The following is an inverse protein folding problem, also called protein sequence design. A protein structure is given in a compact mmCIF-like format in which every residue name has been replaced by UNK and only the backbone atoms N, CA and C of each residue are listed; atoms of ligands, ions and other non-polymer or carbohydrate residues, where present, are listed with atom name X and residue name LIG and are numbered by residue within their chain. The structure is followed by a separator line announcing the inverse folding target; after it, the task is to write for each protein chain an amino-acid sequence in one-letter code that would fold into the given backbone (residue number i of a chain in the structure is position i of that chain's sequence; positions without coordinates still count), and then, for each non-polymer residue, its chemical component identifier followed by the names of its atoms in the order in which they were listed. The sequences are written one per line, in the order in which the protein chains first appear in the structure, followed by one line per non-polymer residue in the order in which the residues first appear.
data_IF_887640538558
#
_entry.id   IF_887640538558
#
_cell.length_a   1.000
_cell.length_b   1.000
_cell.length_c   1.000
_cell.angle_alpha   90.00
_cell.angle_beta   90.00
_cell.angle_gamma   90.00
#
_symmetry.space_group_name_H-M   'P 1'
#
loop_
_entity.id
_entity.type
_entity.pdbx_description
1 polymer ?
#
# COMPACT_ATOMS: atom_id res chain seq x y z
N UNK A 1 -7.34 -17.59 -7.79
CA UNK A 1 -6.89 -16.48 -7.14
C UNK A 1 -5.78 -15.61 -7.90
N UNK A 2 -5.43 -16.11 -8.65
CA UNK A 2 -4.41 -15.04 -9.08
C UNK A 2 -4.89 -14.01 -10.59
N UNK A 3 -5.89 -14.87 -11.21
CA UNK A 3 -6.85 -14.12 -12.15
C UNK A 3 -7.49 -12.93 -11.64
N UNK A 4 -7.72 -13.07 -10.42
CA UNK A 4 -8.54 -12.39 -9.43
C UNK A 4 -8.02 -11.29 -8.86
N UNK A 5 -6.37 -11.63 -8.58
CA UNK A 5 -5.42 -10.33 -8.17
C UNK A 5 -5.10 -9.61 -9.67
N UNK A 6 -5.45 -10.22 -10.86
CA UNK A 6 -4.65 -9.62 -11.77
C UNK A 6 -5.87 -9.07 -12.26
N UNK A 7 -7.32 -8.79 -12.10
CA UNK A 7 -8.30 -8.47 -12.51
C UNK A 7 -8.12 -6.84 -11.82
N UNK A 8 -7.90 -7.17 -10.26
CA UNK A 8 -7.90 -5.81 -9.57
C UNK A 8 -6.86 -5.09 -9.63
N UNK A 9 -5.41 -5.37 -9.72
CA UNK A 9 -4.34 -4.80 -10.18
C UNK A 9 -4.89 -3.83 -11.45
N UNK A 10 -5.60 -4.18 -12.42
CA UNK A 10 -5.71 -3.77 -13.80
C UNK A 10 -7.21 -2.90 -13.75
N UNK A 11 -7.90 -3.10 -12.44
CA UNK A 11 -8.75 -2.25 -12.66
C UNK A 11 -10.48 -2.83 -13.05
N UNK A 12 -10.02 -4.02 -13.07
CA UNK A 12 -11.43 -4.74 -13.83
C UNK A 12 -12.41 -5.29 -12.77
N UNK A 13 -11.81 -5.55 -11.26
CA UNK A 13 -12.43 -5.68 -10.24
C UNK A 13 -11.91 -4.97 -9.19
N UNK A 14 -12.88 -5.02 -7.84
CA UNK A 14 -12.67 -3.83 -6.55
C UNK A 14 -12.22 -4.76 -5.36
N UNK A 15 -11.42 -4.20 -4.80
CA UNK A 15 -11.12 -4.52 -3.24
C UNK A 15 -11.62 -3.54 -2.44
N UNK A 16 -12.04 -3.91 -1.01
CA UNK A 16 -12.59 -2.87 0.24
C UNK A 16 -11.48 -1.31 -0.30
N UNK A 17 -11.70 -0.47 -0.36
CA UNK A 17 -11.08 0.96 -0.57
C UNK A 17 -10.41 0.79 -1.85
N UNK A 18 -10.84 0.12 -2.85
CA UNK A 18 -10.04 0.13 -3.89
C UNK A 18 -9.97 1.20 -5.07
N UNK A 19 -11.26 1.95 -5.19
CA UNK A 19 -12.09 2.50 -6.07
C UNK A 19 -11.18 3.59 -6.39
N UNK A 20 -10.57 4.59 -5.41
CA UNK A 20 -9.42 6.18 -6.08
C UNK A 20 -8.14 5.71 -6.28
N UNK A 21 -7.67 4.35 -5.30
CA UNK A 21 -6.41 3.87 -5.81
C UNK A 21 -6.35 3.21 -7.08
N UNK A 22 -6.92 2.33 -7.37
CA UNK A 22 -7.78 2.08 -8.85
C UNK A 22 -7.11 3.38 -9.83
N UNK A 23 -8.14 4.41 -9.31
CA UNK A 23 -8.59 5.26 -10.59
C UNK A 23 -7.00 6.01 -10.33
N UNK A 24 -6.34 6.46 -9.24
CA UNK A 24 -4.59 7.14 -9.41
C UNK A 24 -3.90 6.32 -10.35
N UNK A 25 -3.66 4.92 -10.43
CA UNK A 25 -3.10 3.71 -10.95
C UNK A 25 -3.19 4.30 -12.41
N UNK A 26 -4.83 3.74 -12.71
CA UNK A 26 -4.95 3.47 -14.27
C UNK A 26 -4.69 4.89 -14.84
N UNK A 27 -5.07 5.96 -14.07
CA UNK A 27 -4.33 7.78 -14.67
C UNK A 27 -2.97 7.77 -14.91
N UNK A 28 -1.90 7.09 -14.06
CA UNK A 28 -0.79 6.89 -14.06
C UNK A 28 -0.52 6.19 -15.93
N UNK A 29 -1.11 4.99 -15.52
CA UNK A 29 -0.70 3.94 -16.89
C UNK A 29 -1.24 4.58 -18.08
N UNK A 30 -2.03 5.14 -18.00
CA UNK A 30 -2.27 5.91 -19.39
C UNK A 30 -1.46 7.14 -19.57
N UNK A 31 -1.26 7.69 -18.77
CA UNK A 31 -0.01 8.48 -19.00
C UNK A 31 1.08 7.98 -19.67
N UNK A 32 1.50 7.09 -19.25
CA UNK A 32 2.99 6.18 -19.48
C UNK A 32 2.87 6.07 -21.08
N UNK A 33 1.63 5.65 -21.40
CA UNK A 33 2.04 5.04 -22.97
C UNK A 33 1.68 5.92 -23.79
N UNK A 34 1.28 7.44 -23.42
CA UNK A 34 2.34 8.97 -24.53
C UNK A 34 3.51 9.14 -24.06
N UNK A 35 3.82 8.86 -23.35
CA UNK A 35 5.38 9.28 -22.99
C UNK A 35 6.61 8.23 -23.55
N UNK A 36 6.60 7.37 -23.97
CA UNK A 36 7.81 6.22 -24.58
C UNK A 36 8.83 6.63 -24.87
N UNK A 37 9.82 7.13 -24.21
CA UNK A 37 11.21 6.95 -23.97
C UNK A 37 12.00 6.32 -23.22
N UNK A 38 12.80 5.67 -23.54
CA UNK A 38 13.29 4.58 -22.15
C UNK A 38 14.30 5.99 -21.42
N UNK A 39 13.81 6.17 -19.81
CA UNK A 39 14.53 6.58 -18.90
C UNK A 39 14.46 5.79 -17.44
N UNK A 40 15.71 5.55 -16.86
CA UNK A 40 15.50 4.99 -16.10
C UNK A 40 14.73 5.18 -14.41
N UNK A 41 14.12 4.42 -13.23
CA UNK A 41 13.50 4.33 -12.33
C UNK A 41 13.30 5.46 -11.91
N UNK A 42 14.30 6.18 -11.71
CA UNK A 42 13.69 7.94 -10.91
C UNK A 42 13.15 8.56 -11.81
N UNK A 43 13.46 8.28 -13.20
CA UNK A 43 12.24 9.30 -14.34
C UNK A 43 10.93 8.58 -14.46
N UNK A 44 10.80 8.10 -14.18
CA UNK A 44 9.47 7.20 -14.39
C UNK A 44 8.80 7.79 -12.89
N UNK A 45 9.34 8.11 -12.10
CA UNK A 45 8.20 7.86 -10.81
C UNK A 45 8.71 10.05 -10.50
N UNK A 46 8.96 10.36 -10.94
CA UNK A 46 8.87 11.39 -10.99
C UNK A 46 8.12 11.92 -11.99
N UNK A 47 7.63 11.33 -13.52
CA UNK A 47 6.76 11.45 -14.19
C UNK A 47 5.38 11.36 -13.35
N UNK A 48 5.53 9.41 -13.00
CA UNK A 48 3.95 9.67 -12.30
C UNK A 48 4.05 10.47 -10.89
N UNK A 49 4.98 11.13 -10.30
CA UNK A 49 3.76 12.66 -9.80
C UNK A 49 3.57 12.88 -10.08
N UNK A 50 3.64 14.08 -11.12
CA UNK A 50 3.50 14.66 -12.16
C UNK A 50 2.13 14.71 -12.62
N UNK A 51 1.64 13.46 -12.85
CA UNK A 51 0.33 12.55 -13.24
C UNK A 51 -0.76 12.91 -12.15
N UNK A 52 -0.20 12.45 -10.67
CA UNK A 52 -0.52 12.09 -10.25
C UNK A 52 -0.80 13.72 -9.15
N UNK A 53 -0.50 14.81 -9.73
CA UNK A 53 -0.67 16.16 -9.47
C UNK A 53 -1.64 16.72 -10.45
N UNK A 54 -1.79 15.95 -11.65
CA UNK A 54 -2.63 16.73 -12.52
C UNK A 54 -3.82 15.76 -12.52
N UNK A 55 -4.25 14.47 -11.58
CA UNK A 55 -5.22 13.92 -11.56
C UNK A 55 -6.02 14.26 -10.08
N UNK A 56 -4.85 14.68 -8.76
CA UNK A 56 -5.38 15.60 -8.01
C UNK A 56 -5.65 16.86 -7.92
N UNK A 57 -5.72 17.59 -8.95
CA UNK A 57 -6.25 18.81 -9.51
C UNK A 57 -7.55 18.77 -9.78
N UNK A 58 -7.66 17.89 -11.27
CA UNK A 58 -9.00 17.17 -11.73
C UNK A 58 -9.67 16.80 -11.06
N UNK A 59 -9.28 15.91 -9.59
CA UNK A 59 -10.12 15.30 -8.99
C UNK A 59 -10.80 16.17 -7.84
N UNK A 60 -10.28 17.26 -7.44
CA UNK A 60 -9.97 17.94 -5.89
C UNK A 60 -10.05 17.10 -5.10
N UNK A 61 -8.40 15.92 -5.04
CA UNK A 61 -8.18 15.50 -4.20
C UNK A 61 -7.12 16.42 -2.91
N UNK A 62 -7.24 17.05 -3.23
CA UNK A 62 -5.78 17.99 -2.59
C UNK A 62 -6.16 18.16 -0.73
N UNK A 63 -5.24 17.49 0.05
CA UNK A 63 -5.81 17.13 1.58
C UNK A 63 -5.10 19.03 2.05
N UNK A 64 -5.65 19.60 3.22
CA UNK A 64 -5.26 20.63 3.60
C UNK A 64 -5.17 19.54 5.10
N UNK A 65 -3.58 18.81 5.08
CA UNK A 65 -3.54 18.33 6.54
C UNK A 65 -3.44 18.79 7.54
N UNK A 66 -4.16 19.28 8.55
CA UNK A 66 -4.42 19.90 9.99
C UNK A 66 -3.29 18.66 10.63
N UNK A 67 -2.16 18.43 10.72
CA UNK A 67 -1.23 17.93 11.29
C UNK A 67 -1.85 18.03 13.10
N UNK A 68 -2.43 17.67 13.59
CA UNK A 68 -3.07 17.81 15.14
C UNK A 68 -2.87 16.42 15.08
N UNK A 69 -2.61 16.26 16.41
CA UNK A 69 -2.82 14.50 17.16
C UNK A 69 -1.92 13.53 16.39
N UNK A 70 -0.10 14.05 16.25
CA UNK A 70 0.64 12.57 16.01
C UNK A 70 0.85 12.04 16.64
N UNK A 71 1.07 10.79 16.13
CA UNK A 71 0.75 9.32 17.05
C UNK A 71 2.65 8.92 17.24
N UNK A 72 3.01 8.95 15.91
CA UNK A 72 4.27 8.46 15.59
C UNK A 72 4.92 8.46 14.04
N UNK A 73 6.32 8.79 14.04
CA UNK A 73 6.71 8.77 13.13
C UNK A 73 7.61 7.46 12.49
N UNK A 74 7.76 6.84 11.59
CA UNK A 74 9.23 5.82 10.76
C UNK A 74 9.82 6.81 9.87
N UNK A 75 10.73 6.12 9.36
CA UNK A 75 11.71 6.91 8.24
C UNK A 75 10.35 7.38 7.17
N UNK A 76 9.36 6.87 6.35
CA UNK A 76 9.07 7.47 5.65
C UNK A 76 7.20 7.23 5.61
N UNK A 77 7.13 7.71 7.14
CA UNK A 77 5.25 7.83 7.22
C UNK A 77 5.21 8.59 8.32
N UNK A 78 4.31 9.40 8.44
CA UNK A 78 3.97 10.43 9.77
C UNK A 78 2.31 9.66 9.94
N UNK A 79 2.03 9.37 11.17
CA UNK A 79 1.15 8.56 11.69
C UNK A 79 0.01 9.74 12.55
N UNK A 80 -1.90 9.69 12.00
CA UNK A 80 -2.04 10.97 12.75
C UNK A 80 -3.47 10.23 13.22
N UNK A 81 -3.90 10.25 14.46
CA UNK A 81 -5.03 9.75 15.08
C UNK A 81 -6.46 10.37 14.62
N UNK A 82 -7.25 9.83 14.43
CA UNK A 82 -8.69 10.48 13.78
C UNK A 82 -9.39 9.59 14.49
N UNK A 83 -10.33 10.47 15.07
CA UNK A 83 -11.29 9.87 16.40
C UNK A 83 -11.24 8.65 17.05
N UNK A 84 -10.19 8.06 17.27
CA UNK A 84 -9.74 6.91 18.01
C UNK A 84 -9.74 6.02 17.75
N UNK A 85 -10.60 5.50 15.69
CA UNK A 85 -10.83 4.73 15.21
C UNK A 85 -9.93 4.61 14.19
N UNK A 86 -9.38 5.49 13.56
CA UNK A 86 -8.78 5.64 12.56
C UNK A 86 -7.27 6.19 12.16
N UNK A 87 -6.08 6.03 11.54
CA UNK A 87 -4.93 6.69 11.28
C UNK A 87 -4.90 7.27 9.85
N UNK A 88 -4.38 8.78 9.85
CA UNK A 88 -4.26 8.96 8.71
C UNK A 88 -2.59 8.91 8.11
N UNK A 89 -2.43 8.41 7.13
CA UNK A 89 -0.79 8.12 7.42
C UNK A 89 -0.50 8.57 5.53
N UNK A 90 0.90 9.90 5.71
CA UNK A 90 0.96 10.35 4.63
C UNK A 90 2.48 9.35 4.57
N UNK A 91 2.11 8.99 2.77
CA UNK A 91 3.61 7.98 2.31
C UNK A 91 4.18 9.17 0.87
N UNK A 92 5.63 8.84 1.02
CA UNK A 92 6.00 9.75 -0.30
C UNK A 92 6.50 8.63 -1.05
N UNK A 93 6.24 7.39 -0.77
CA UNK A 93 6.82 6.39 -1.83
C UNK A 93 8.45 5.73 -2.04
N UNK A 94 8.95 6.37 -0.92
CA UNK A 94 10.74 6.75 -0.73
C UNK A 94 11.07 5.08 -1.00
N UNK A 95 10.23 3.82 -0.19
CA UNK A 95 10.38 2.59 -0.73
C UNK A 95 10.78 2.10 -1.52
N UNK A 96 9.40 2.65 -2.22
CA UNK A 96 8.65 2.07 -3.91
C UNK A 96 9.79 1.85 -4.97
N UNK A 97 10.28 1.42 -5.86
CA UNK A 97 10.36 1.96 -7.22
C UNK A 97 9.71 3.37 -8.26
N UNK A 98 8.23 2.69 -7.91
CA UNK A 98 7.42 3.85 -8.84
C UNK A 98 6.06 3.89 -7.16
N UNK A 99 5.36 4.98 -8.02
CA UNK A 99 4.42 4.90 -7.62
C UNK A 99 2.93 4.64 -7.76
N UNK A 100 3.46 3.40 -9.10
CA UNK A 100 2.53 2.27 -9.33
C UNK A 100 2.68 1.10 -8.00
N UNK A 101 3.64 1.07 -8.30
CA UNK A 101 4.31 -0.06 -6.97
C UNK A 101 3.75 -0.08 -5.68
N UNK A 102 3.78 1.05 -5.25
CA UNK A 102 2.53 1.68 -3.63
C UNK A 102 1.50 1.32 -3.84
N UNK A 103 1.10 1.89 -5.00
CA UNK A 103 -0.99 1.54 -5.17
C UNK A 103 -0.74 0.31 -5.10
N UNK A 104 -0.28 -0.57 -6.08
CA UNK A 104 -0.09 -1.66 -6.34
C UNK A 104 -0.27 -2.56 -4.78
N UNK A 105 0.85 -2.23 -4.16
CA UNK A 105 0.71 -2.60 -2.44
C UNK A 105 -0.34 -2.25 -1.50
N UNK A 106 -1.37 -1.37 -1.54
CA UNK A 106 -1.78 -0.84 -1.00
C UNK A 106 -3.18 -1.81 -1.43
N UNK A 107 -3.46 -2.04 -2.81
CA UNK A 107 -4.71 -3.03 -3.54
C UNK A 107 -3.82 -4.47 -3.00
N UNK A 108 -3.24 -5.01 -3.08
CA UNK A 108 -3.18 -5.84 -2.19
C UNK A 108 -2.69 -6.15 -1.01
N UNK A 109 -2.78 -5.02 -0.17
CA UNK A 109 -2.93 -5.62 1.29
C UNK A 109 -4.59 -5.81 1.75
N UNK A 110 -4.98 -4.41 0.72
CA UNK A 110 -6.76 -4.67 0.52
C UNK A 110 -7.52 -5.57 0.17
N UNK A 111 -6.80 -6.64 0.07
CA UNK A 111 -6.70 -8.00 -0.94
C UNK A 111 -6.78 -9.23 0.81
N UNK A 112 -5.43 -9.29 0.59
CA UNK A 112 -5.23 -10.35 1.65
C UNK A 112 -5.14 -10.02 3.19
N UNK A 113 -5.73 -8.81 3.67
CA UNK A 113 -6.13 -8.40 5.06
C UNK A 113 -7.20 -7.16 4.69
N UNK A 114 -8.28 -7.49 4.77
CA UNK A 114 -9.32 -6.44 4.32
C UNK A 114 -9.90 -5.58 5.73
N UNK A 115 -9.03 -6.36 7.24
CA UNK A 115 -9.54 -5.39 8.07
C UNK A 115 -8.57 -4.03 8.64
N UNK A 116 -7.42 -4.43 7.77
CA UNK A 116 -6.47 -2.85 7.58
C UNK A 116 -6.46 -2.43 6.53
N UNK A 117 -7.37 -2.60 5.60
CA UNK A 117 -7.59 -1.56 4.51
C UNK A 117 -7.26 -0.37 4.23
N UNK A 118 -6.39 -0.15 3.39
CA UNK A 118 -5.82 1.14 2.84
C UNK A 118 -7.06 2.08 2.69
N UNK A 119 -7.68 2.96 2.36
CA UNK A 119 -8.45 3.91 2.02
C UNK A 119 -7.58 5.48 1.14
N UNK A 120 -7.09 5.22 0.10
CA UNK A 120 -6.77 6.83 -0.53
C UNK A 120 -7.71 7.83 -0.62
N UNK A 121 -8.07 8.79 0.27
CA UNK A 121 -8.70 10.00 0.67
C UNK A 121 -8.20 11.13 0.14
N UNK A 122 -6.88 11.19 -0.49
CA UNK A 122 -6.27 12.15 -1.16
C UNK A 122 -4.70 12.64 -1.22
N UNK A 123 -4.33 13.49 -1.90
CA UNK A 123 -2.89 13.96 -1.78
C UNK A 123 -2.29 15.50 -1.12
N UNK A 124 -1.36 15.07 -0.37
CA UNK A 124 -0.59 16.38 0.06
C UNK A 124 0.53 16.74 -0.57
N UNK A 125 0.94 17.82 -0.56
CA UNK A 125 2.60 18.29 -1.23
C UNK A 125 2.58 19.58 -0.13
N UNK A 126 3.90 19.51 0.39
CA UNK A 126 4.65 20.54 0.94
C UNK A 126 5.92 20.86 0.33
N UNK A 127 6.88 22.12 0.32
CA UNK A 127 8.08 21.94 -0.48
C UNK A 127 8.76 21.09 -0.02
N UNK A 128 8.78 19.79 0.65
CA UNK A 128 9.75 18.87 0.63
C UNK A 128 9.59 18.16 0.10
N UNK A 129 7.88 17.43 0.24
CA UNK A 129 7.54 16.20 -0.48
C UNK A 129 6.49 16.45 -0.99
N UNK A 130 5.38 15.23 -2.44
CA UNK A 130 4.31 14.69 -2.64
C UNK A 130 3.94 13.34 -1.30
N UNK A 131 3.12 13.28 -1.04
CA UNK A 131 2.60 12.46 -0.50
C UNK A 131 1.37 11.84 -1.24
N UNK A 132 1.19 10.81 -0.76
CA UNK A 132 -0.48 9.78 -0.80
C UNK A 132 -0.85 10.03 0.44
N UNK A 133 -2.35 10.12 0.76
CA UNK A 133 -2.44 10.43 1.93
C UNK A 133 -3.55 9.23 2.33
N UNK A 134 -3.55 8.63 3.05
CA UNK A 134 -4.42 7.45 3.13
C UNK A 134 -4.74 7.08 4.51
N UNK A 135 -6.37 6.90 4.59
CA UNK A 135 -6.95 6.61 6.22
C UNK A 135 -6.77 4.74 6.36
N UNK A 136 -6.83 4.37 7.50
CA UNK A 136 -6.48 3.04 7.81
C UNK A 136 -7.34 2.80 8.89
N UNK A 137 -8.07 1.49 9.61
CA UNK A 137 -8.66 1.77 10.67
C UNK A 137 -7.45 1.12 12.12
N UNK A 138 -7.83 1.89 13.05
CA UNK A 138 -6.65 1.96 14.14
C UNK A 138 -7.05 1.09 15.25
N UNK A 139 -5.69 0.01 14.96
CA UNK A 139 -6.17 -1.31 16.25
C UNK A 139 -5.30 -0.84 17.06
N UNK A 140 -5.20 -0.86 18.71
CA UNK A 140 -4.53 -1.29 19.58
C UNK A 140 -4.44 -2.51 19.87
N UNK A 141 -2.98 -2.54 19.47
CA UNK A 141 -3.01 -4.12 20.06
C UNK A 141 -2.89 -4.45 21.70
N UNK A 142 -2.99 -5.15 22.27
CA UNK A 142 -3.51 -5.87 23.49
C UNK A 142 -2.37 -6.97 23.82
N UNK A 143 -1.75 -7.50 23.21
CA UNK A 143 -0.86 -8.55 23.32
C UNK A 143 0.35 -8.65 22.59
N UNK A 144 1.52 -9.09 22.97
CA UNK A 144 2.34 -9.52 22.04
C UNK A 144 2.34 -10.30 20.86
N UNK A 145 2.56 -10.23 19.92
CA UNK A 145 2.84 -10.89 18.60
C UNK A 145 3.50 -12.08 18.55
N UNK A 146 2.50 -13.36 18.48
CA UNK A 146 3.57 -14.32 18.44
C UNK A 146 3.78 -14.96 16.93
N UNK A 147 5.15 -14.58 16.66
CA UNK A 147 5.80 -15.01 15.37
C UNK A 147 4.87 -15.91 14.61
N UNK A 148 5.37 -17.24 15.69
CA UNK A 148 4.34 -18.37 14.89
C UNK A 148 3.22 -18.52 14.24
N UNK A 149 2.34 -17.99 15.03
CA UNK A 149 1.20 -17.52 14.42
C UNK A 149 0.58 -16.59 13.08
N UNK A 150 1.66 -16.10 13.24
CA UNK A 150 1.80 -15.09 11.69
C UNK A 150 2.44 -15.80 10.69
N UNK A 151 3.24 -16.94 10.81
CA UNK A 151 3.83 -17.93 9.81
C UNK A 151 2.97 -18.72 9.24
N UNK A 152 2.29 -19.47 10.77
CA UNK A 152 0.98 -20.73 10.30
C UNK A 152 -0.21 -19.82 9.86
N UNK A 153 -0.31 -18.54 9.51
CA UNK A 153 -1.87 -17.65 8.95
C UNK A 153 -1.03 -17.30 7.30
N UNK A 154 0.49 -17.17 6.89
CA UNK A 154 1.01 -16.99 6.03
C UNK A 154 0.78 -18.80 5.27
N UNK A 155 1.24 -19.47 5.62
CA UNK A 155 1.66 -20.62 4.74
C UNK A 155 0.11 -21.19 4.30
N UNK A 156 -0.69 -20.99 5.66
CA UNK A 156 -2.36 -21.33 5.33
C UNK A 156 -2.85 -20.56 4.37
N UNK A 157 -2.54 -19.04 3.84
CA UNK A 157 -2.54 -18.80 2.77
C UNK A 157 -1.85 -19.06 1.66
N UNK A 158 -1.33 -19.73 1.44
CA UNK A 158 -0.21 -20.03 0.15
C UNK A 158 1.24 -19.42 0.12
N UNK A 159 1.70 -18.57 0.98
CA UNK A 159 2.85 -18.34 1.05
C UNK A 159 3.88 -19.07 1.73
N UNK A 160 5.31 -19.17 1.46
CA UNK A 160 6.04 -19.81 1.76
C UNK A 160 7.51 -19.00 2.28
N UNK A 161 7.49 -18.90 3.90
CA UNK A 161 8.58 -18.17 4.11
C UNK A 161 10.14 -18.45 3.38
N UNK A 162 10.99 -17.38 3.09
CA UNK A 162 11.56 -17.98 2.62
C UNK A 162 13.25 -17.66 3.51
N UNK A 163 13.30 -16.54 3.80
CA UNK A 163 14.68 -16.00 4.53
C UNK A 163 13.67 -14.85 5.78
N UNK A 164 14.16 -14.92 7.02
CA UNK A 164 13.75 -13.93 7.88
C UNK A 164 12.33 -14.26 7.96
N UNK A 165 11.49 -13.03 7.90
CA UNK A 165 10.16 -12.86 7.74
C UNK A 165 9.48 -12.40 6.41
N UNK A 166 10.33 -12.62 5.41
CA UNK A 166 10.17 -12.74 3.65
C UNK A 166 9.47 -14.05 3.24
N UNK A 167 8.13 -13.69 2.52
CA UNK A 167 7.27 -14.71 2.27
C UNK A 167 7.22 -14.45 0.96
N UNK A 168 7.10 -15.69 -0.09
CA UNK A 168 6.78 -15.64 -1.42
C UNK A 168 5.44 -16.65 -1.93
N UNK A 169 4.74 -16.35 -2.76
CA UNK A 169 3.71 -17.23 -2.77
C UNK A 169 3.84 -17.43 -4.39
N UNK A 170 3.96 -19.00 -4.67
CA UNK A 170 5.06 -19.08 -6.23
C UNK A 170 3.84 -18.87 -7.04
N UNK A 171 2.43 -19.37 -6.63
CA UNK A 171 1.17 -19.76 -7.42
C UNK A 171 0.66 -18.25 -7.99
N UNK A 172 0.86 -17.02 -7.18
CA UNK A 172 0.43 -16.21 -7.08
C UNK A 172 1.63 -15.12 -7.96
N UNK A 173 3.00 -15.50 -7.83
CA UNK A 173 3.94 -14.45 -8.38
C UNK A 173 3.85 -12.82 -7.50
N UNK A 174 4.09 -13.63 -5.86
CA UNK A 174 4.03 -12.12 -5.45
C UNK A 174 4.96 -12.64 -4.39
N UNK A 175 5.64 -11.36 -3.77
CA UNK A 175 7.12 -11.56 -2.61
C UNK A 175 6.01 -10.85 -1.44
N UNK A 176 6.17 -10.88 -0.52
CA UNK A 176 5.52 -10.17 1.24
C UNK A 176 6.78 -10.11 1.53
N UNK A 177 7.70 -8.80 1.55
CA UNK A 177 8.59 -8.46 2.82
C UNK A 177 8.21 -7.91 3.64
N UNK A 178 9.29 -7.58 4.67
CA UNK A 178 9.38 -6.70 5.54
C UNK A 178 8.05 -6.84 7.15
N UNK A 179 7.87 -8.05 7.52
CA UNK A 179 7.12 -8.80 8.26
C UNK A 179 7.62 -8.90 9.15
N UNK A 180 7.50 -8.03 10.08
CA UNK A 180 8.41 -7.63 11.28
C UNK A 180 7.48 -7.83 12.71
N UNK A 181 7.75 -8.22 13.79
CA UNK A 181 6.63 -7.94 14.64
C UNK A 181 6.06 -6.83 14.86
N UNK A 182 6.31 -5.44 14.80
CA UNK A 182 5.65 -4.34 14.82
C UNK A 182 4.83 -3.75 13.74
N UNK A 183 5.08 -4.66 12.61
CA UNK A 183 3.78 -4.41 11.40
C UNK A 183 2.34 -5.51 11.41
N UNK A 184 2.79 -6.09 12.38
CA UNK A 184 1.30 -6.98 12.83
C UNK A 184 1.13 -6.68 14.31
N UNK A 185 0.50 -6.17 14.05
CA UNK A 185 -0.88 -6.36 15.99
C UNK A 185 -1.56 -7.33 16.34
N UNK A 186 -1.88 -7.40 17.21
CA UNK A 186 -2.80 -8.83 17.93
C UNK A 186 -4.09 -7.94 18.90
N UNK A 187 -5.20 -8.53 18.40
CA UNK A 187 -6.53 -8.03 19.22
C UNK A 187 -7.49 -9.16 19.27
N UNK A 188 -7.62 -9.43 19.91
CA UNK A 188 -8.41 -10.78 20.98
C UNK A 188 -8.13 -12.10 19.84
N UNK A 189 -6.78 -11.85 19.79
CA UNK A 189 -6.60 -13.82 19.00
C UNK A 189 -6.37 -13.29 17.73
N UNK A 190 -7.10 -12.17 17.32
CA UNK A 190 -6.89 -11.96 15.61
C UNK A 190 -5.55 -11.04 14.81
N UNK A 191 -4.80 -11.68 14.29
CA UNK A 191 -3.99 -10.37 13.62
C UNK A 191 -4.38 -9.42 12.61
N UNK A 192 -3.79 -8.79 12.85
CA UNK A 192 -4.03 -7.31 11.83
C UNK A 192 -2.82 -6.80 11.45
N UNK A 193 -2.56 -6.89 9.66
CA UNK A 193 -1.18 -6.29 9.32
C UNK A 193 -1.24 -4.66 8.54
N UNK A 194 -0.41 -4.20 9.35
CA UNK A 194 -0.06 -3.18 9.19
C UNK A 194 1.46 -3.08 8.11
N UNK A 195 1.53 -1.67 7.55
CA UNK A 195 2.47 -1.51 6.82
C UNK A 195 3.22 -2.50 6.05
N UNK A 196 2.40 -3.59 5.47
CA UNK A 196 2.82 -4.24 4.44
C UNK A 196 3.56 -4.00 3.61
N UNK A 197 5.05 -4.98 2.42
CA UNK A 197 5.32 -4.29 1.61
C UNK A 197 5.46 -5.74 0.70
N UNK A 198 4.37 -5.55 -0.25
CA UNK A 198 4.54 -6.43 -0.97
C UNK A 198 5.54 -5.98 -2.96
N UNK A 199 5.49 -7.07 -3.19
CA UNK A 199 5.96 -6.76 -4.51
C UNK A 199 5.39 -8.04 -5.71
N UNK A 200 5.10 -7.40 -6.77
CA UNK A 200 4.97 -8.11 -7.89
C UNK A 200 6.24 -8.54 -8.75
N UNK A 201 6.30 -10.05 -9.35
CA UNK A 201 7.42 -10.96 -9.93
C UNK A 201 6.71 -10.98 -11.16
N UNK A 202 7.48 -10.84 -12.38
CA UNK A 202 7.31 -11.35 -13.81
C UNK A 202 6.10 -12.67 -13.66
N UNK A 203 6.45 -13.69 -12.61
CA UNK A 203 5.47 -14.36 -13.00
C UNK A 203 3.94 -14.08 -12.64
N UNK A 204 3.69 -13.02 -11.70
CA UNK A 204 2.35 -12.52 -11.61
C UNK A 204 1.92 -12.03 -13.38
N UNK A 205 2.21 -11.96 -13.68
CA UNK A 205 1.67 -11.76 -15.49
C UNK A 205 1.81 -12.44 -16.24
N UNK A 206 2.30 -13.58 -15.95
CA UNK A 206 2.13 -15.08 -17.15
C UNK A 206 0.72 -15.21 -16.53
#
# INVERSE_FOLDING_TARGET
MKHELQNIISGKSQVKHGANIQAATNYIRNGKKTSEVAQGNNHFKKQEEKHLIDFANQNSLWLDVNIKDFISSGAEQLVYLKDKKYVIKLNDSIYYSTWEDYFNNLLLNNFFFPDTAYKLIGFYKNEKAFFAVVEQVFVLATEKVVLQNVKNFLENSGFINKKSNDYYNPELGIILEDLHDENVLTFKESLFFIDTVFYLTEDFYK
#
